data_IF_972681409615
#
_entry.id   IF_972681409615
#
_cell.length_a   1.000
_cell.length_b   1.000
_cell.length_c   1.000
_cell.angle_alpha   90.00
_cell.angle_beta   90.00
_cell.angle_gamma   90.00
#
_symmetry.space_group_name_H-M   'P 1'
#
loop_
_entity.id
_entity.type
_entity.pdbx_description
1 polymer ?
#
# COMPACT_ATOMS: atom_id res chain seq x y z
N UNK A 1 46.24 10.77 -56.57
CA UNK A 1 47.34 11.66 -56.20
C UNK A 1 46.21 12.83 -56.69
N UNK A 2 45.45 13.34 -55.33
CA UNK A 2 45.80 13.69 -53.81
C UNK A 2 45.19 15.14 -54.22
N UNK A 3 43.76 15.62 -53.70
CA UNK A 3 43.57 16.13 -52.39
C UNK A 3 43.11 17.36 -52.92
N UNK A 4 41.88 17.92 -52.09
CA UNK A 4 41.31 18.34 -50.65
C UNK A 4 41.76 20.35 -51.26
N UNK A 5 40.68 21.42 -50.47
CA UNK A 5 40.39 21.24 -49.43
C UNK A 5 39.24 22.64 -49.31
N UNK A 6 37.94 22.57 -49.88
CA UNK A 6 36.84 23.44 -49.67
C UNK A 6 36.83 23.69 -48.36
N UNK A 7 36.99 24.82 -47.39
CA UNK A 7 36.39 25.16 -45.57
C UNK A 7 35.63 26.13 -46.31
N UNK A 8 34.29 25.62 -46.44
CA UNK A 8 33.39 26.99 -46.01
C UNK A 8 32.98 26.42 -44.39
N UNK A 9 32.60 26.87 -43.71
CA UNK A 9 32.25 26.88 -42.30
C UNK A 9 30.78 27.39 -41.87
N UNK A 10 29.91 25.83 -42.21
CA UNK A 10 28.74 26.12 -42.28
C UNK A 10 28.24 26.17 -40.96
N UNK A 11 28.09 27.52 -39.83
CA UNK A 11 26.89 27.69 -38.80
C UNK A 11 25.78 27.00 -38.86
N UNK A 12 25.67 25.86 -37.98
CA UNK A 12 24.56 25.18 -37.90
C UNK A 12 23.32 25.70 -37.10
N UNK A 13 22.57 26.26 -37.91
CA UNK A 13 21.22 27.17 -37.83
C UNK A 13 20.26 26.35 -36.63
N UNK A 14 20.35 26.41 -35.60
CA UNK A 14 19.61 26.01 -34.50
C UNK A 14 18.49 25.54 -34.49
N UNK A 15 18.03 24.69 -35.24
CA UNK A 15 16.20 24.51 -35.41
C UNK A 15 16.35 23.58 -33.74
N UNK A 16 15.69 24.56 -32.93
CA UNK A 16 14.90 23.95 -32.08
C UNK A 16 13.81 23.08 -32.03
N UNK A 17 13.88 21.64 -32.13
CA UNK A 17 13.33 20.30 -32.18
C UNK A 17 12.45 21.10 -31.08
N UNK A 18 11.25 20.98 -31.31
CA UNK A 18 10.10 21.18 -30.12
C UNK A 18 9.50 20.17 -30.18
N UNK A 19 9.64 18.35 -29.38
CA UNK A 19 9.13 17.45 -29.55
C UNK A 19 8.12 17.86 -28.71
N UNK A 20 6.97 17.56 -30.50
CA UNK A 20 5.29 17.64 -29.67
C UNK A 20 5.32 16.74 -28.21
N UNK A 21 5.22 17.45 -27.19
CA UNK A 21 4.41 16.76 -26.14
C UNK A 21 2.74 16.48 -26.81
N UNK A 22 2.95 14.85 -26.69
CA UNK A 22 1.70 14.27 -27.11
C UNK A 22 0.72 15.26 -26.29
N UNK A 23 -0.72 15.69 -27.04
CA UNK A 23 -1.87 16.00 -25.99
C UNK A 23 -2.46 14.69 -25.57
N UNK A 24 -1.84 14.04 -24.63
CA UNK A 24 -2.74 12.85 -23.81
C UNK A 24 -3.63 14.21 -22.90
N UNK A 25 -4.67 14.68 -23.21
CA UNK A 25 -5.87 15.17 -22.75
C UNK A 25 -5.89 14.08 -22.03
N UNK A 26 -5.53 13.98 -20.69
CA UNK A 26 -6.12 13.25 -19.65
C UNK A 26 -7.94 14.04 -19.69
N UNK A 27 -8.29 13.05 -20.49
CA UNK A 27 -9.78 12.93 -20.28
C UNK A 27 -10.32 11.53 -19.34
N UNK A 28 -11.17 12.25 -18.66
CA UNK A 28 -11.59 10.86 -17.70
C UNK A 28 -11.92 9.62 -18.25
N UNK A 29 -11.95 9.69 -19.70
CA UNK A 29 -12.42 8.36 -20.24
C UNK A 29 -10.77 7.41 -20.33
N UNK A 30 -9.55 8.14 -20.25
CA UNK A 30 -8.10 7.60 -20.45
C UNK A 30 -7.61 6.56 -18.75
N UNK A 31 -8.74 7.37 -17.62
CA UNK A 31 -8.34 6.67 -16.67
C UNK A 31 -8.47 5.62 -15.91
N UNK A 32 -8.95 4.24 -17.03
CA UNK A 32 -8.95 3.08 -16.62
C UNK A 32 -10.10 2.70 -15.67
N UNK A 33 -10.54 3.41 -15.23
CA UNK A 33 -12.05 3.69 -13.92
C UNK A 33 -12.88 2.10 -14.12
N UNK A 34 -12.76 1.26 -15.53
CA UNK A 34 -13.19 0.30 -15.77
C UNK A 34 -13.01 -1.02 -15.36
N UNK A 35 -11.19 -1.20 -14.93
CA UNK A 35 -10.58 -2.23 -14.80
C UNK A 35 -10.40 -2.44 -13.06
N UNK A 36 -10.88 -3.90 -13.15
CA UNK A 36 -10.65 -4.05 -11.56
C UNK A 36 -10.03 -5.32 -11.19
N UNK A 37 -9.21 -5.22 -10.42
CA UNK A 37 -8.64 -6.44 -10.09
C UNK A 37 -8.87 -7.39 -8.40
N UNK A 38 -8.59 -8.43 -8.45
CA UNK A 38 -9.68 -8.80 -7.22
C UNK A 38 -8.74 -9.25 -6.26
N UNK A 39 -8.44 -9.05 -4.76
CA UNK A 39 -7.59 -9.62 -3.62
C UNK A 39 -8.62 -10.23 -3.11
N UNK A 40 -7.87 -11.51 -2.86
CA UNK A 40 -8.75 -12.80 -1.82
C UNK A 40 -7.93 -12.70 -0.61
N UNK A 41 -8.31 -12.14 0.53
CA UNK A 41 -8.32 -12.17 1.44
C UNK A 41 -8.60 -13.61 2.89
N UNK A 42 -7.60 -13.27 3.33
CA UNK A 42 -7.43 -14.48 4.95
C UNK A 42 -7.93 -15.56 3.74
N UNK A 43 -8.19 -16.59 5.27
CA UNK A 43 -8.12 -18.52 4.79
C UNK A 43 -9.75 -18.52 4.92
N UNK A 44 -10.48 -17.32 4.60
CA UNK A 44 -12.20 -17.61 4.48
C UNK A 44 -11.99 -16.96 2.83
N UNK A 45 -11.19 -16.82 1.66
CA UNK A 45 -10.96 -16.39 0.78
C UNK A 45 -12.02 -15.27 0.28
N UNK A 46 -11.70 -14.74 0.89
CA UNK A 46 -13.10 -13.41 0.79
C UNK A 46 -12.40 -11.90 -0.29
N UNK A 47 -12.93 -12.04 -1.53
CA UNK A 47 -12.71 -11.59 -2.65
C UNK A 47 -13.71 -9.99 -2.54
N UNK A 48 -12.21 -9.49 -2.70
CA UNK A 48 -12.31 -7.45 -2.48
C UNK A 48 -11.61 -7.04 -3.83
N UNK A 49 -12.68 -6.02 -4.31
CA UNK A 49 -12.41 -5.33 -6.07
C UNK A 49 -11.65 -3.93 -5.87
N UNK A 50 -10.75 -3.99 -6.05
CA UNK A 50 -10.10 -2.68 -6.18
C UNK A 50 -9.88 -2.18 -7.69
N UNK A 51 -9.81 -0.76 -8.32
CA UNK A 51 -9.46 -0.39 -8.94
C UNK A 51 -8.23 -0.52 -9.83
N UNK A 52 -7.79 -1.49 -10.44
CA UNK A 52 -6.52 -1.86 -11.38
C UNK A 52 -5.50 -0.45 -11.05
N UNK A 53 -5.97 0.58 -11.83
CA UNK A 53 -5.28 1.89 -12.10
C UNK A 53 -4.71 2.32 -10.55
N UNK A 54 -5.62 2.53 -9.68
CA UNK A 54 -5.19 2.81 -8.34
C UNK A 54 -4.39 1.78 -7.70
N UNK A 55 -4.35 0.66 -7.46
CA UNK A 55 -3.40 -0.11 -6.79
C UNK A 55 -2.68 -0.18 -7.29
N UNK A 56 -2.20 0.16 -9.00
CA UNK A 56 -0.67 0.16 -9.53
C UNK A 56 -0.14 1.47 -9.26
N UNK A 57 -0.82 2.39 -9.68
CA UNK A 57 -0.40 3.48 -9.26
C UNK A 57 0.35 3.98 -8.45
N UNK A 58 -0.09 3.04 -7.20
CA UNK A 58 0.68 3.43 -5.69
C UNK A 58 1.63 2.05 -5.17
N UNK A 59 1.79 1.36 -5.81
CA UNK A 59 2.20 0.07 -5.67
C UNK A 59 2.68 -0.47 -7.30
N UNK A 60 4.34 -0.70 -7.61
CA UNK A 60 5.11 -0.79 -8.15
C UNK A 60 4.98 -2.17 -8.33
N UNK A 61 5.10 -3.13 -7.16
CA UNK A 61 4.84 -4.66 -6.82
C UNK A 61 3.75 -5.14 -7.35
N UNK A 62 2.57 -4.29 -6.91
CA UNK A 62 1.02 -4.50 -7.83
C UNK A 62 0.50 -4.23 -9.32
N UNK A 63 1.50 -3.32 -9.76
CA UNK A 63 1.57 -2.90 -11.10
C UNK A 63 2.43 -4.18 -11.70
N UNK A 64 3.34 -4.88 -11.53
CA UNK A 64 4.48 -5.70 -11.80
C UNK A 64 3.47 -7.09 -12.11
N UNK A 65 3.03 -7.44 -10.78
CA UNK A 65 2.42 -8.59 -10.58
C UNK A 65 0.69 -8.56 -11.34
N UNK A 66 -0.08 -7.14 -11.61
CA UNK A 66 -1.05 -7.83 -12.43
C UNK A 66 -0.68 -7.14 -14.11
N UNK A 67 0.27 -6.91 -14.71
CA UNK A 67 0.82 -6.56 -16.00
C UNK A 67 1.99 -7.49 -16.36
N UNK A 68 2.40 -8.45 -15.51
CA UNK A 68 3.53 -9.78 -15.78
C UNK A 68 2.17 -10.94 -16.21
N UNK A 69 3.03 -11.89 -16.87
CA UNK A 69 2.43 -13.32 -17.28
C UNK A 69 2.30 -14.12 -16.65
N UNK A 70 2.69 -13.80 -14.98
CA UNK A 70 2.06 -15.09 -13.83
C UNK A 70 0.83 -15.23 -13.60
N UNK A 71 0.19 -15.96 -12.72
CA UNK A 71 -1.27 -16.37 -12.29
C UNK A 71 -1.75 -15.33 -12.08
N UNK A 72 -0.90 -13.85 -11.55
CA UNK A 72 -1.86 -12.60 -11.15
C UNK A 72 -2.64 -11.80 -12.17
N UNK A 73 -1.34 -11.49 -13.11
CA UNK A 73 -1.68 -11.13 -14.50
C UNK A 73 -2.40 -11.71 -15.01
N UNK A 74 -2.70 -12.89 -15.33
CA UNK A 74 -3.79 -13.37 -15.94
C UNK A 74 -4.86 -13.41 -15.61
N UNK A 75 -5.32 -13.99 -14.24
CA UNK A 75 -6.29 -13.90 -13.60
C UNK A 75 -7.30 -12.22 -13.01
N UNK A 76 -6.29 -11.48 -12.69
CA UNK A 76 -6.09 -10.32 -12.39
C UNK A 76 -6.71 -10.47 -10.80
N UNK A 77 -5.60 -11.93 -10.24
CA UNK A 77 -5.98 -11.76 -8.83
C UNK A 77 -5.00 -11.70 -7.88
N UNK A 78 -4.78 -11.74 -6.57
CA UNK A 78 -3.60 -11.45 -5.66
C UNK A 78 -4.44 -11.80 -4.61
N UNK A 79 -3.84 -13.09 -3.75
CA UNK A 79 -3.95 -13.76 -3.31
C UNK A 79 -3.13 -13.45 -1.54
N UNK A 80 -3.95 -12.98 -0.33
CA UNK A 80 -3.21 -12.43 0.66
C UNK A 80 -3.53 -13.42 2.13
N UNK A 81 -3.70 -14.64 2.22
CA UNK A 81 -3.63 -15.38 3.10
C UNK A 81 -2.96 -14.82 4.54
N UNK A 82 -2.33 -14.33 5.30
CA UNK A 82 -1.70 -13.67 6.58
C UNK A 82 -2.50 -12.75 6.83
N UNK A 83 -3.38 -12.00 5.93
CA UNK A 83 -4.13 -10.84 5.61
C UNK A 83 -5.59 -10.68 6.66
N UNK A 84 -5.95 -10.23 7.26
CA UNK A 84 -7.65 -10.00 8.07
C UNK A 84 -8.19 -8.79 6.99
N UNK A 85 -8.93 -8.90 6.94
CA UNK A 85 -10.31 -8.02 5.95
C UNK A 85 -10.46 -6.23 6.61
N UNK A 86 -10.22 -6.35 7.95
CA UNK A 86 -9.87 -5.09 8.55
C UNK A 86 -8.18 -4.24 8.07
N UNK A 87 -7.28 -5.06 8.23
CA UNK A 87 -6.30 -4.45 7.50
C UNK A 87 -6.29 -4.06 6.10
N UNK A 88 -6.88 -5.18 5.14
CA UNK A 88 -7.03 -4.87 4.02
C UNK A 88 -7.84 -3.76 3.62
N UNK A 89 -8.84 -3.47 4.66
CA UNK A 89 -10.03 -2.32 4.19
C UNK A 89 -9.23 -0.80 4.78
N UNK A 90 -8.37 -0.76 5.69
CA UNK A 90 -7.37 0.34 5.86
C UNK A 90 -6.44 0.41 4.67
N UNK A 91 -5.90 -0.59 4.13
CA UNK A 91 -4.94 -0.41 3.04
C UNK A 91 -5.73 0.24 1.84
N UNK A 92 -6.93 -0.31 1.01
CA UNK A 92 -8.38 -0.08 0.27
C UNK A 92 -8.12 1.76 0.17
N UNK A 93 -8.84 1.84 1.97
CA UNK A 93 -8.74 3.23 1.93
C UNK A 93 -7.26 3.90 1.81
N UNK A 94 -6.18 4.00 1.99
CA UNK A 94 -5.15 4.22 2.02
C UNK A 94 -4.86 4.46 0.21
N UNK A 95 -5.32 3.66 -0.21
CA UNK A 95 -4.83 3.19 -2.08
C UNK A 95 -5.87 4.83 -2.06
N UNK A 96 -7.41 4.69 -1.77
CA UNK A 96 -7.85 5.73 -2.68
C UNK A 96 -7.66 7.23 -2.04
N UNK A 97 -7.74 7.71 -0.83
CA UNK A 97 -7.67 8.47 0.27
C UNK A 97 -5.86 8.83 0.65
N UNK A 98 -5.19 8.43 0.40
CA UNK A 98 -3.86 8.69 0.93
C UNK A 98 -3.46 9.19 2.42
N UNK A 99 -4.68 8.31 3.44
CA UNK A 99 -4.83 8.46 4.60
C UNK A 99 -5.26 7.48 5.16
N UNK A 100 -5.45 7.28 6.18
CA UNK A 100 -5.96 6.45 6.75
C UNK A 100 -6.53 6.77 8.35
N UNK A 101 -7.89 6.26 8.63
CA UNK A 101 -8.46 6.85 9.83
C UNK A 101 -7.95 6.17 10.84
N UNK A 102 -8.08 7.22 12.12
CA UNK A 102 -7.63 7.08 13.19
C UNK A 102 -8.75 6.59 13.78
N UNK A 103 -8.18 5.08 14.86
CA UNK A 103 -9.78 4.77 15.09
C UNK A 103 -10.22 5.56 16.22
N UNK A 104 -11.28 6.10 16.47
CA UNK A 104 -11.69 6.72 17.82
C UNK A 104 -11.78 6.50 18.76
N UNK A 105 -10.37 7.14 19.56
CA UNK A 105 -10.37 6.76 21.07
C UNK A 105 -11.29 5.62 21.74
N UNK A 106 -10.85 4.42 21.98
CA UNK A 106 -11.28 3.36 22.62
C UNK A 106 -12.61 3.52 23.55
N UNK A 107 -13.66 3.89 22.42
CA UNK A 107 -14.96 3.18 23.43
C UNK A 107 -16.13 2.15 22.24
N UNK A 108 -15.16 2.14 21.68
CA UNK A 108 -16.00 0.45 21.05
C UNK A 108 -16.34 -0.22 22.20
N UNK A 109 -17.49 0.23 23.05
CA UNK A 109 -18.00 -0.72 23.68
C UNK A 109 -18.58 -1.87 23.10
N UNK A 110 -18.15 -3.12 23.26
CA UNK A 110 -18.98 -4.45 22.98
C UNK A 110 -20.74 -4.09 23.73
N UNK A 111 -21.22 -3.78 22.90
CA UNK A 111 -22.92 -3.65 23.27
C UNK A 111 -23.20 -5.24 22.87
N UNK A 112 -22.64 -6.00 24.18
CA UNK A 112 -23.50 -7.47 24.33
C UNK A 112 -25.26 -7.20 24.14
N UNK A 113 -25.49 -7.24 23.05
CA UNK A 113 -27.22 -7.61 22.82
C UNK A 113 -27.53 -7.74 21.03
N UNK A 114 -27.05 -7.68 20.19
CA UNK A 114 -27.91 -7.37 18.64
C UNK A 114 -27.50 -8.08 18.16
N UNK A 115 -27.97 -9.36 17.38
CA UNK A 115 -27.45 -10.22 16.43
C UNK A 115 -27.83 -9.81 15.10
N UNK A 116 -28.48 -8.65 14.61
CA UNK A 116 -28.56 -7.87 13.50
C UNK A 116 -27.63 -6.62 13.07
N UNK A 117 -26.79 -6.33 13.25
CA UNK A 117 -26.07 -5.16 12.25
C UNK A 117 -24.72 -5.53 11.46
N UNK A 118 -24.69 -5.41 10.20
CA UNK A 118 -22.88 -5.39 9.88
C UNK A 118 -22.64 -3.90 10.59
N UNK A 119 -21.77 -4.28 11.92
CA UNK A 119 -20.99 -3.07 12.58
C UNK A 119 -19.73 -3.35 11.41
N UNK A 120 -19.54 -2.03 11.29
CA UNK A 120 -18.48 -1.92 10.52
C UNK A 120 -17.20 -2.23 11.42
N UNK A 121 -16.15 -3.41 11.43
CA UNK A 121 -15.11 -3.51 12.09
C UNK A 121 -14.78 -2.87 12.62
N UNK A 122 -14.43 -2.37 14.05
CA UNK A 122 -14.08 -1.46 14.24
C UNK A 122 -11.92 -1.61 14.03
N UNK A 123 -11.95 -1.02 14.02
CA UNK A 123 -10.02 -1.40 13.84
C UNK A 123 -8.96 -1.70 15.14
N UNK A 124 -8.70 -2.78 14.65
CA UNK A 124 -7.83 -3.24 16.31
C UNK A 124 -6.42 -2.80 16.38
N UNK A 125 -5.59 -2.43 17.71
CA UNK A 125 -4.32 -2.13 17.01
C UNK A 125 -3.18 -3.41 16.39
N UNK A 126 -3.81 -4.76 16.42
CA UNK A 126 -3.55 -5.39 15.26
C UNK A 126 -3.51 -5.71 14.32
N UNK A 127 -4.37 -4.69 13.85
CA UNK A 127 -5.09 -4.14 12.00
C UNK A 127 -4.23 -3.63 11.57
N UNK A 128 -3.56 -2.33 12.02
CA UNK A 128 -2.48 -1.49 11.87
C UNK A 128 -1.18 -1.96 12.11
N UNK A 129 -0.78 -2.78 12.94
CA UNK A 129 0.56 -3.95 12.86
C UNK A 129 0.48 -4.86 11.28
N UNK A 130 -0.80 -5.84 11.02
CA UNK A 130 -1.21 -6.41 9.87
C UNK A 130 -0.62 -5.36 8.86
N UNK A 131 -1.39 -4.27 8.51
CA UNK A 131 -1.76 -2.88 7.53
C UNK A 131 0.51 -2.47 7.39
N UNK A 132 0.78 -3.01 8.71
CA UNK A 132 2.49 -2.21 8.76
C UNK A 132 3.42 -3.30 7.84
N UNK A 133 3.26 -4.92 8.29
CA UNK A 133 3.74 -5.84 7.65
C UNK A 133 3.45 -5.86 6.03
N UNK A 134 1.87 -5.16 5.45
CA UNK A 134 1.73 -5.61 4.23
C UNK A 134 2.28 -4.12 3.60
N UNK A 135 2.16 -2.80 4.11
CA UNK A 135 2.89 -2.26 3.50
C UNK A 135 4.55 -2.06 3.60
N UNK A 136 5.34 -3.18 4.04
CA UNK A 136 6.31 -3.60 3.97
C UNK A 136 6.77 -4.46 2.60
N UNK A 137 5.69 -5.23 2.66
CA UNK A 137 5.08 -6.06 1.16
C UNK A 137 5.17 -5.85 -0.09
N UNK A 138 4.37 -4.27 -0.10
CA UNK A 138 3.93 -3.70 -1.03
C UNK A 138 5.14 -2.87 -1.48
N UNK A 139 6.43 -2.26 -0.35
CA UNK A 139 7.33 -1.30 -0.36
C UNK A 139 6.49 0.04 -0.35
N UNK A 140 5.83 0.45 0.83
CA UNK A 140 5.37 1.62 0.77
C UNK A 140 6.02 2.30 2.17
N UNK A 141 6.94 2.93 2.39
CA UNK A 141 7.27 3.57 3.65
C UNK A 141 6.29 4.50 4.54
N UNK A 142 5.64 5.22 3.33
CA UNK A 142 5.03 6.36 4.04
C UNK A 142 3.60 5.91 4.43
N UNK A 143 3.64 4.56 3.94
CA UNK A 143 1.79 4.04 4.92
C UNK A 143 2.74 2.92 6.20
N UNK A 144 4.10 2.49 6.12
CA UNK A 144 4.52 2.00 7.25
C UNK A 144 4.49 3.26 8.27
N UNK A 145 5.31 4.51 8.02
CA UNK A 145 5.15 5.64 8.95
C UNK A 145 3.83 5.92 9.34
N UNK A 146 2.36 5.77 8.36
CA UNK A 146 1.17 6.33 9.05
C UNK A 146 1.23 5.17 9.87
N UNK A 147 1.11 4.24 9.23
CA UNK A 147 0.80 2.79 10.48
C UNK A 147 1.44 2.91 12.19
N UNK A 148 2.84 3.38 12.01
CA UNK A 148 3.09 3.51 13.31
C UNK A 148 2.80 4.75 13.91
N UNK A 149 2.79 5.79 13.40
CA UNK A 149 1.70 6.85 13.82
C UNK A 149 0.64 6.83 14.84
N UNK A 150 -0.27 5.82 14.03
CA UNK A 150 -1.72 5.18 15.06
C UNK A 150 -1.44 4.28 15.80
N UNK A 151 -0.25 3.61 15.74
CA UNK A 151 -0.07 2.62 16.43
C UNK A 151 0.63 3.26 17.56
N UNK A 152 1.52 4.15 17.57
CA UNK A 152 2.02 5.25 18.96
C UNK A 152 1.01 5.91 19.44
N UNK A 153 -0.02 6.70 18.60
CA UNK A 153 -1.13 7.11 18.99
C UNK A 153 -2.23 6.98 20.22
N UNK A 154 -2.52 5.23 19.48
CA UNK A 154 -3.09 4.84 20.53
C UNK A 154 -2.74 4.24 21.42
N UNK A 155 -1.28 4.47 21.88
CA UNK A 155 -0.41 4.95 23.20
C UNK A 155 -0.32 3.46 24.42
N UNK A 156 0.68 3.36 24.70
CA UNK A 156 0.98 2.61 26.32
C UNK A 156 0.40 1.31 26.20
N UNK A 157 -0.79 0.48 25.56
CA UNK A 157 -1.30 -0.76 25.26
C UNK A 157 -0.36 -1.50 23.70
N UNK A 158 0.04 -0.91 23.54
CA UNK A 158 1.48 -1.43 22.44
C UNK A 158 1.87 -3.19 22.75
N UNK A 159 1.78 -3.66 23.74
CA UNK A 159 1.10 -4.82 24.69
C UNK A 159 -0.03 -5.21 24.25
N UNK A 160 -0.50 -5.32 23.21
CA UNK A 160 -1.64 -5.93 22.26
C UNK A 160 -0.39 -7.60 21.92
N UNK A 161 -0.42 -8.32 22.49
CA UNK A 161 -0.29 -9.90 22.74
C UNK A 161 -0.08 -10.53 21.12
N UNK A 162 -1.51 -9.68 20.66
CA UNK A 162 -1.58 -10.39 19.52
C UNK A 162 -0.77 -10.09 18.09
N UNK A 163 -0.40 -8.37 18.28
CA UNK A 163 0.21 -7.93 16.93
C UNK A 163 1.49 -7.86 17.65
N UNK A 164 2.15 -8.06 18.77
CA UNK A 164 3.45 -8.55 18.81
C UNK A 164 3.95 -10.06 18.49
N UNK A 165 2.76 -11.17 18.34
CA UNK A 165 3.30 -12.07 18.11
C UNK A 165 3.14 -12.22 16.76
N UNK A 166 2.27 -11.74 16.30
CA UNK A 166 1.72 -11.32 14.13
C UNK A 166 3.25 -10.75 14.18
N UNK A 167 3.83 -9.65 14.66
CA UNK A 167 5.33 -8.92 14.13
C UNK A 167 6.29 -9.97 13.97
N UNK A 168 6.04 -10.89 15.19
CA UNK A 168 6.99 -12.19 15.53
C UNK A 168 7.00 -13.42 14.64
N UNK A 169 6.07 -13.74 13.79
CA UNK A 169 5.84 -14.61 13.31
C UNK A 169 6.12 -14.25 11.65
N UNK A 170 5.47 -12.96 11.27
CA UNK A 170 5.59 -12.39 10.01
C UNK A 170 6.35 -11.62 9.10
N UNK A 171 7.50 -11.29 9.77
CA UNK A 171 8.39 -10.23 9.32
C UNK A 171 10.26 -10.74 9.69
N UNK A 172 10.86 -10.65 9.53
CA UNK A 172 12.34 -10.97 9.36
C UNK A 172 12.73 -10.92 10.69
N UNK A 173 13.54 -11.15 11.26
CA UNK A 173 14.48 -10.69 12.64
C UNK A 173 14.95 -9.46 12.74
N UNK A 174 15.93 -8.97 11.77
CA UNK A 174 16.05 -7.49 11.81
C UNK A 174 14.65 -6.40 11.13
N UNK A 175 13.49 -6.87 11.62
CA UNK A 175 12.51 -6.25 10.94
C UNK A 175 12.84 -4.54 12.11
N UNK A 176 12.27 -3.94 11.41
CA UNK A 176 12.16 -2.49 12.48
C UNK A 176 10.74 -2.11 13.31
N UNK A 177 10.02 -2.79 12.42
CA UNK A 177 8.46 -2.77 13.73
C UNK A 177 8.88 -3.96 14.88
N UNK A 178 10.20 -4.75 15.29
CA UNK A 178 10.27 -5.96 16.60
C UNK A 178 11.02 -4.96 16.77
N UNK A 179 12.22 -3.75 16.38
CA UNK A 179 12.95 -3.23 17.15
C UNK A 179 12.11 -1.98 18.15
N UNK A 180 10.93 -1.46 17.16
CA UNK A 180 10.57 -0.25 17.83
C UNK A 180 9.21 -0.85 18.85
N UNK A 181 9.03 -1.97 18.83
CA UNK A 181 8.04 -2.83 19.95
C UNK A 181 9.11 -2.93 20.88
N UNK A 182 10.09 -3.76 20.92
CA UNK A 182 11.32 -3.66 22.08
C UNK A 182 11.63 -2.27 22.59
N UNK A 183 12.00 -1.32 21.88
CA UNK A 183 12.30 -0.10 22.20
C UNK A 183 11.32 0.36 22.99
N UNK A 184 9.67 0.32 22.04
CA UNK A 184 8.81 1.11 23.25
C UNK A 184 8.74 0.49 24.73
N UNK A 185 8.80 -1.20 25.07
CA UNK A 185 8.50 -1.73 26.44
C UNK A 185 9.92 -1.05 26.86
N UNK A 186 10.74 -1.46 26.91
CA UNK A 186 12.14 -0.81 27.46
C UNK A 186 12.14 0.56 27.89
N UNK A 187 10.95 1.38 27.38
CA UNK A 187 10.72 3.34 27.64
C UNK A 187 9.86 2.91 28.58
N UNK A 188 8.74 2.00 28.59
CA UNK A 188 7.44 2.04 29.72
C UNK A 188 8.57 1.81 31.05
N UNK A 189 8.98 0.78 31.06
CA UNK A 189 9.81 0.06 32.37
C UNK A 189 10.29 0.86 33.52
N UNK A 190 10.45 2.75 32.55
CA UNK A 190 11.15 3.46 33.66
C UNK A 190 9.88 4.31 34.66
#
# INVERSE_FOLDING_TARGET
MSLSSTMETEIPSSRRIFKAASKDLLTFRSCGIGDLVTFIIGADKVPIQVHKKMACLYSHILEAAFDSSFIEGRTQKYELESVTLSAFALLAEWIYTQKIERPPSMKCRKTTGDKSSHSIACSTSTDYVALWILAEVLLKPRLQNLAIDVIADIGTAIANKDGIILAYEETAHNSLLREIFVSQATWTSR
#
